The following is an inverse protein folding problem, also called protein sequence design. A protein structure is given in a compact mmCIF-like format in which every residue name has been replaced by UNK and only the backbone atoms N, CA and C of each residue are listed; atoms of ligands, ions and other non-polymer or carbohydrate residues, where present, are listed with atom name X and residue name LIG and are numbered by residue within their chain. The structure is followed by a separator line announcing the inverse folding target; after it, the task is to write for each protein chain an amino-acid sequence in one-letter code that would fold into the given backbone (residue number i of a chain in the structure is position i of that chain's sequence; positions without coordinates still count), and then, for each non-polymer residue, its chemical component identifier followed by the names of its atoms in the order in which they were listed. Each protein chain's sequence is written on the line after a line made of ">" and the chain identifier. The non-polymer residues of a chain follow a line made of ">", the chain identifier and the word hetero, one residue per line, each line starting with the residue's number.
data_IF_229495011887
#
_entry.id   IF_229495011887
#
_cell.length_a   1.000
_cell.length_b   1.000
_cell.length_c   1.000
_cell.angle_alpha   90.00
_cell.angle_beta   90.00
_cell.angle_gamma   90.00
#
_symmetry.space_group_name_H-M   'P 1'
#
loop_
_entity.id
_entity.type
_entity.pdbx_description
1 polymer ?
#
# COMPACT_ATOMS: atom_id res chain seq x y z
N UNK A 1 23.39 0.81 -1.69
CA UNK A 1 22.66 1.72 -1.40
C UNK A 1 21.07 1.14 -2.28
N UNK A 2 20.15 1.02 -1.51
CA UNK A 2 19.06 0.76 -1.88
C UNK A 2 18.08 2.32 -2.27
N UNK A 3 17.47 2.83 -3.20
CA UNK A 3 17.11 3.44 -3.48
C UNK A 3 14.95 3.05 -3.96
N UNK A 4 14.24 3.56 -3.02
CA UNK A 4 12.83 3.34 -3.55
C UNK A 4 12.10 4.98 -4.45
N UNK A 5 11.49 4.07 -5.37
CA UNK A 5 11.22 4.68 -6.76
C UNK A 5 9.28 4.54 -6.89
N UNK A 6 9.23 5.83 -7.47
CA UNK A 6 7.70 5.66 -7.76
C UNK A 6 7.35 5.52 -9.28
N UNK A 7 6.49 4.62 -10.12
CA UNK A 7 6.09 4.01 -11.32
C UNK A 7 4.82 4.46 -11.64
N UNK A 8 4.59 5.29 -12.10
CA UNK A 8 3.08 6.07 -12.37
C UNK A 8 2.52 4.99 -13.94
N UNK A 9 1.25 5.01 -13.61
CA UNK A 9 0.75 4.32 -15.04
C UNK A 9 0.85 5.39 -16.14
N UNK A 10 1.08 4.30 -17.72
CA UNK A 10 1.49 4.71 -18.67
C UNK A 10 2.86 5.51 -19.03
N UNK A 11 3.87 4.84 -17.60
CA UNK A 11 5.58 4.83 -18.03
C UNK A 11 5.87 3.74 -18.67
N UNK A 12 7.18 3.31 -18.97
CA UNK A 12 7.17 2.37 -19.28
C UNK A 12 8.08 1.04 -18.21
N UNK A 13 8.48 2.01 -17.57
CA UNK A 13 8.55 1.15 -16.00
C UNK A 13 7.34 0.53 -15.63
N UNK A 14 6.67 1.55 -15.24
CA UNK A 14 5.16 0.81 -14.89
C UNK A 14 4.81 -0.55 -15.27
N UNK A 15 4.53 -0.82 -16.75
CA UNK A 15 4.43 -1.87 -17.63
C UNK A 15 5.40 -2.90 -16.92
N UNK A 16 6.66 -2.83 -17.20
CA UNK A 16 7.86 -3.55 -16.98
C UNK A 16 7.56 -4.27 -15.18
N UNK A 17 6.83 -3.59 -14.52
CA UNK A 17 6.66 -3.63 -13.15
C UNK A 17 5.52 -5.11 -13.21
N UNK A 18 4.18 -4.48 -13.68
CA UNK A 18 3.12 -5.36 -13.86
C UNK A 18 3.51 -6.65 -14.47
N UNK A 19 4.40 -6.97 -15.78
CA UNK A 19 5.16 -8.07 -16.25
C UNK A 19 5.82 -8.48 -14.70
N UNK A 20 6.85 -7.85 -14.46
CA UNK A 20 7.43 -8.64 -13.54
C UNK A 20 6.40 -9.46 -12.36
N UNK A 21 5.73 -8.61 -12.01
CA UNK A 21 4.81 -9.02 -10.49
C UNK A 21 3.66 -10.37 -11.20
N UNK A 22 3.80 -10.19 -12.69
CA UNK A 22 2.62 -11.73 -13.66
C UNK A 22 3.94 -12.58 -13.50
N UNK A 23 4.94 -12.67 -14.12
CA UNK A 23 5.83 -13.45 -14.13
C UNK A 23 6.17 -13.84 -13.00
N UNK A 24 6.25 -13.38 -11.33
CA UNK A 24 6.45 -13.81 -10.51
C UNK A 24 5.09 -14.30 -9.80
N UNK A 25 4.26 -14.17 -9.98
CA UNK A 25 2.90 -14.81 -9.63
C UNK A 25 2.54 -16.26 -10.50
N UNK A 26 2.94 -16.21 -11.86
CA UNK A 26 3.15 -17.32 -12.73
C UNK A 26 4.40 -18.18 -11.95
N UNK A 27 5.53 -17.90 -11.86
CA UNK A 27 6.56 -18.63 -11.45
C UNK A 27 6.08 -19.39 -9.70
N UNK A 28 5.06 -18.66 -9.27
CA UNK A 28 5.18 -19.21 -7.02
C UNK A 28 4.24 -19.38 -7.15
N UNK A 29 3.05 -19.21 -8.08
CA UNK A 29 1.81 -20.43 -7.51
C UNK A 29 0.79 -20.63 -9.42
N UNK A 30 1.64 -20.36 -10.27
CA UNK A 30 0.90 -20.64 -11.73
C UNK A 30 -0.25 -19.89 -11.84
N UNK A 31 0.12 -18.63 -11.36
CA UNK A 31 -0.88 -17.33 -11.67
C UNK A 31 -0.79 -16.67 -12.70
N UNK A 32 -1.84 -15.91 -13.11
CA UNK A 32 -1.86 -14.83 -14.68
C UNK A 32 -2.45 -13.81 -13.61
N UNK A 33 -2.26 -13.18 -12.70
CA UNK A 33 -3.31 -12.10 -12.23
C UNK A 33 -2.85 -10.58 -13.33
N UNK A 34 -3.59 -9.50 -13.53
CA UNK A 34 -3.38 -8.81 -13.99
C UNK A 34 -3.33 -7.11 -13.34
N UNK A 35 -1.88 -7.14 -12.40
CA UNK A 35 -2.10 -5.95 -11.75
C UNK A 35 -2.43 -4.33 -12.12
N UNK A 36 -3.35 -3.94 -11.54
CA UNK A 36 -3.63 -2.52 -12.12
C UNK A 36 -3.86 -1.34 -10.60
N UNK A 37 -2.61 -1.97 -10.16
CA UNK A 37 -2.96 -0.77 -9.19
C UNK A 37 -2.49 1.04 -9.16
N UNK A 38 -2.73 1.77 -8.71
CA UNK A 38 -2.67 3.80 -9.29
C UNK A 38 -1.27 3.82 -8.92
N UNK A 39 -0.45 3.12 -8.50
CA UNK A 39 1.31 3.43 -8.27
C UNK A 39 2.13 2.24 -8.12
N UNK A 40 3.04 1.75 -8.45
CA UNK A 40 3.73 1.09 -8.33
C UNK A 40 4.98 1.60 -7.46
N UNK A 41 5.30 0.81 -6.38
CA UNK A 41 7.03 1.06 -5.46
C UNK A 41 7.51 0.38 -5.72
N UNK A 42 8.76 0.94 -5.69
CA UNK A 42 9.65 -0.77 -6.17
C UNK A 42 11.05 0.08 -5.41
N UNK A 43 11.73 -1.16 -4.68
CA UNK A 43 13.29 -0.92 -4.84
C UNK A 43 13.87 -0.80 -5.35
N UNK A 44 15.15 -0.73 -5.71
CA UNK A 44 16.01 -0.68 -6.71
C UNK A 44 17.02 0.00 -6.05
N UNK A 45 18.41 -0.08 -7.14
CA UNK A 45 19.60 0.02 -6.98
C UNK A 45 20.12 1.52 -7.41
N UNK A 46 20.96 1.75 -7.06
CA UNK A 46 21.03 3.69 -7.41
C UNK A 46 20.75 3.77 -9.00
N UNK A 47 21.60 2.72 -10.05
CA UNK A 47 21.54 2.60 -11.44
C UNK A 47 19.98 2.96 -12.11
N UNK A 48 19.33 3.05 -11.12
CA UNK A 48 17.67 2.66 -11.29
C UNK A 48 16.62 2.13 -12.69
N UNK A 49 16.52 1.15 -11.87
CA UNK A 49 15.43 0.16 -13.19
C UNK A 49 14.62 -0.86 -12.52
N UNK A 50 13.44 -0.45 -12.98
CA UNK A 50 12.55 -1.88 -12.99
C UNK A 50 13.02 -3.69 -13.41
N UNK A 51 12.47 -4.71 -12.98
CA UNK A 51 11.58 -4.30 -11.74
C UNK A 51 12.74 -4.40 -9.95
N UNK A 52 13.72 -3.92 -10.15
CA UNK A 52 14.81 -4.08 -8.80
C UNK A 52 14.65 -5.12 -7.87
N UNK A 53 14.67 -5.18 -6.92
CA UNK A 53 14.99 -6.30 -5.82
C UNK A 53 13.11 -6.71 -5.08
N UNK A 54 12.26 -5.88 -5.34
CA UNK A 54 11.38 -5.61 -4.86
C UNK A 54 9.86 -4.89 -5.42
N UNK A 55 9.05 -5.43 -5.57
CA UNK A 55 7.93 -3.95 -5.70
C UNK A 55 6.43 -4.45 -4.75
N UNK A 56 5.67 -3.17 -5.29
CA UNK A 56 4.72 -3.06 -4.12
C UNK A 56 3.51 -2.48 -5.17
N UNK A 57 2.13 -2.63 -5.61
CA UNK A 57 1.26 -1.86 -5.57
C UNK A 57 0.66 -1.09 -5.18
N UNK A 58 -0.04 0.07 -5.20
CA UNK A 58 -0.78 1.44 -4.03
C UNK A 58 -1.71 1.37 -5.00
N UNK A 59 -2.82 1.64 -4.60
CA UNK A 59 -4.26 1.52 -4.65
C UNK A 59 -4.84 2.97 -3.77
N UNK A 60 -5.60 3.42 -4.44
CA UNK A 60 -6.11 4.33 -3.26
C UNK A 60 -7.64 4.18 -3.25
N UNK A 61 -8.42 4.67 -1.98
CA UNK A 61 -9.71 4.25 -1.64
C UNK A 61 -10.37 5.42 -2.45
N UNK A 62 -9.93 6.56 -2.75
CA UNK A 62 -10.74 7.30 -3.48
C UNK A 62 -10.77 7.46 -5.49
N UNK A 63 -9.91 6.41 -5.37
CA UNK A 63 -9.59 6.20 -7.00
C UNK A 63 -10.55 4.90 -7.24
N UNK A 64 -10.97 4.42 -6.41
CA UNK A 64 -12.46 3.33 -6.68
C UNK A 64 -12.83 2.16 -5.76
N UNK A 65 -13.39 0.77 -5.88
CA UNK A 65 -13.33 -0.21 -4.74
C UNK A 65 -12.58 -0.86 -5.07
N UNK A 66 -11.64 -1.11 -3.70
CA UNK A 66 -10.30 -1.63 -3.28
C UNK A 66 -10.55 -3.05 -3.64
N UNK A 67 -9.46 -4.03 -3.90
CA UNK A 67 -9.70 -5.64 -4.35
C UNK A 67 -9.83 -6.35 -3.09
N UNK A 68 -9.36 -6.00 -1.79
CA UNK A 68 -10.01 -6.67 -0.47
C UNK A 68 -11.13 -6.05 -0.04
N UNK A 69 -11.63 -5.19 -0.40
CA UNK A 69 -13.48 -4.92 -0.53
C UNK A 69 -14.44 -5.97 -1.56
N UNK A 70 -13.84 -6.72 -1.92
CA UNK A 70 -14.48 -7.67 -2.48
C UNK A 70 -14.68 -9.14 -1.53
N UNK A 71 -14.15 -8.71 -0.59
CA UNK A 71 -14.05 -10.31 0.89
C UNK A 71 -14.32 -9.88 1.51
N UNK A 72 -15.10 -8.51 2.09
CA UNK A 72 -15.42 -8.20 3.04
C UNK A 72 -17.14 -7.54 2.19
N UNK A 73 -18.20 -8.00 3.84
CA UNK A 73 -19.62 -7.58 3.38
C UNK A 73 -19.71 -5.74 3.59
N UNK A 74 -19.15 -5.37 4.55
CA UNK A 74 -18.84 -4.12 4.45
C UNK A 74 -18.02 -2.96 3.90
N UNK A 75 -17.93 -1.96 3.26
CA UNK A 75 -16.98 -0.91 3.17
C UNK A 75 -15.84 -0.64 3.76
N UNK A 76 -14.50 -1.00 3.90
CA UNK A 76 -13.56 -0.04 4.83
C UNK A 76 -13.62 1.32 5.14
N UNK A 77 -14.25 2.41 4.57
CA UNK A 77 -14.53 3.77 4.97
C UNK A 77 -15.57 3.57 6.21
N UNK A 78 -17.20 2.64 5.88
CA UNK A 78 -18.03 2.59 6.82
C UNK A 78 -17.40 1.61 8.13
N UNK A 79 -16.59 0.60 8.01
CA UNK A 79 -16.26 -0.39 8.87
C UNK A 79 -15.52 0.49 10.29
N UNK A 80 -14.07 1.58 9.31
CA UNK A 80 -13.00 1.77 10.13
C UNK A 80 -13.90 3.30 10.52
N UNK A 81 -14.68 4.22 9.71
CA UNK A 81 -15.30 5.74 9.90
C UNK A 81 -14.41 6.48 9.42
N UNK A 82 -13.81 6.36 8.09
CA UNK A 82 -12.89 6.86 7.39
C UNK A 82 -12.70 7.58 6.08
N UNK A 83 -12.61 8.41 5.93
CA UNK A 83 -12.87 8.96 4.45
C UNK A 83 -11.91 8.03 3.73
N UNK A 84 -12.42 7.55 2.01
CA UNK A 84 -11.80 6.96 1.31
C UNK A 84 -10.30 7.29 0.92
N UNK A 85 -10.21 8.63 0.78
CA UNK A 85 -9.38 9.31 0.65
C UNK A 85 -8.16 8.56 1.59
N UNK A 86 -8.32 8.51 2.83
CA UNK A 86 -7.49 8.07 3.92
C UNK A 86 -7.19 6.34 3.68
N UNK A 87 -8.26 5.67 2.72
CA UNK A 87 -7.50 4.37 2.79
C UNK A 87 -6.86 4.03 1.69
N UNK A 88 -5.49 3.15 1.79
CA UNK A 88 -5.03 2.68 0.84
C UNK A 88 -4.23 1.12 1.04
N UNK A 89 -4.95 0.60 -0.29
CA UNK A 89 -4.37 -0.98 -0.42
C UNK A 89 -2.93 -1.02 -1.00
N UNK A 90 -2.45 -2.10 0.08
CA UNK A 90 -1.17 -2.50 -0.45
C UNK A 90 -1.33 -4.09 -1.28
N UNK A 91 -1.26 -3.74 -2.71
CA UNK A 91 -1.12 -5.05 -3.27
C UNK A 91 -0.15 -5.51 -4.39
N UNK A 92 -0.13 -6.21 -5.67
CA UNK A 92 0.68 -6.87 -6.34
C UNK A 92 2.39 -6.41 -5.76
N UNK A 93 2.61 -7.32 -4.72
CA UNK A 93 3.88 -7.45 -3.81
C UNK A 93 4.22 -8.57 -4.43
N UNK A 94 6.17 -8.25 -4.82
CA UNK A 94 6.53 -9.40 -5.31
C UNK A 94 8.15 -8.74 -4.83
N UNK A 95 8.57 -10.34 -4.38
CA UNK A 95 10.11 -9.79 -4.40
C UNK A 95 11.26 -10.42 -5.61
N UNK A 96 11.90 -10.14 -5.93
CA UNK A 96 12.50 -10.91 -7.10
C UNK A 96 14.05 -11.38 -6.33
N UNK A 97 14.05 -11.04 -5.61
CA UNK A 97 15.49 -11.37 -4.93
C UNK A 97 15.41 -12.06 -3.36
N UNK A 98 15.01 -13.32 -3.41
CA UNK A 98 14.72 -14.05 -1.68
C UNK A 98 16.34 -13.63 -1.45
N UNK A 99 16.05 -13.90 0.19
CA UNK A 99 17.33 -13.74 0.87
C UNK A 99 17.14 -12.19 0.94
N UNK A 100 17.43 -11.07 0.84
CA UNK A 100 18.16 -9.87 0.69
C UNK A 100 16.96 -9.19 1.48
N UNK A 101 15.66 -9.28 2.21
CA UNK A 101 15.15 -8.72 3.11
C UNK A 101 14.41 -7.30 2.21
N UNK A 102 14.87 -7.18 1.07
CA UNK A 102 14.46 -6.36 0.35
C UNK A 102 13.08 -6.09 0.40
N UNK A 103 11.93 -7.51 0.31
CA UNK A 103 10.97 -7.00 0.23
C UNK A 103 9.68 -6.91 2.14
N UNK A 104 10.59 -6.70 2.88
CA UNK A 104 10.83 -6.84 3.95
C UNK A 104 10.79 -4.80 4.22
N UNK A 105 11.79 -4.98 3.95
CA UNK A 105 12.46 -3.16 3.72
C UNK A 105 11.63 -2.35 2.82
N UNK A 106 10.78 -2.69 1.60
CA UNK A 106 9.77 -2.23 0.62
C UNK A 106 8.75 -1.83 1.78
N UNK A 107 7.94 -2.86 2.01
CA UNK A 107 7.09 -2.89 2.90
C UNK A 107 7.08 -1.85 3.54
N UNK A 108 7.72 -2.10 5.12
CA UNK A 108 8.55 -1.17 6.14
C UNK A 108 8.45 0.86 5.42
N UNK A 109 9.60 0.85 3.89
CA UNK A 109 9.15 2.32 3.67
C UNK A 109 7.80 2.65 3.42
N UNK A 110 6.86 1.73 2.26
CA UNK A 110 5.64 2.12 1.96
C UNK A 110 4.50 2.59 3.50
N UNK A 111 4.64 1.53 4.42
CA UNK A 111 3.36 2.00 5.29
C UNK A 111 3.94 2.95 5.86
N UNK A 112 5.41 3.58 6.38
CA UNK A 112 5.99 4.74 6.89
C UNK A 112 5.24 5.77 6.13
N UNK A 113 5.83 5.56 4.49
CA UNK A 113 5.16 7.13 3.82
C UNK A 113 3.88 7.06 3.46
N UNK A 114 2.79 6.13 3.74
CA UNK A 114 1.57 6.91 3.50
C UNK A 114 0.99 6.94 5.01
N UNK A 115 1.69 6.17 6.38
CA UNK A 115 1.25 6.73 7.54
C UNK A 115 1.72 8.78 7.25
N UNK A 116 3.07 9.24 6.99
CA UNK A 116 3.54 10.36 6.51
C UNK A 116 2.79 11.16 5.34
N UNK A 117 1.95 10.36 4.78
CA UNK A 117 0.77 11.08 4.32
C UNK A 117 -0.37 11.09 4.33
N UNK A 118 -0.55 10.98 5.49
CA UNK A 118 -2.03 11.24 6.21
C UNK A 118 -3.27 10.16 6.25
N UNK A 119 -2.79 8.91 5.54
CA UNK A 119 -3.37 7.98 5.30
C UNK A 119 -3.76 7.24 6.46
N UNK A 120 -4.85 6.90 6.76
CA UNK A 120 -5.18 6.86 8.40
C UNK A 120 -5.66 4.90 8.50
N UNK A 121 -5.57 4.18 7.33
CA UNK A 121 -5.90 2.56 7.29
C UNK A 121 -4.85 2.02 5.94
N UNK A 122 -4.05 1.34 6.36
CA UNK A 122 -3.53 0.51 5.09
C UNK A 122 -4.51 -0.80 5.36
N UNK A 123 -4.22 -1.76 4.04
CA UNK A 123 -5.30 -3.13 3.54
C UNK A 123 -4.77 -3.92 2.83
N UNK A 124 -4.50 -4.70 2.98
CA UNK A 124 -3.53 -6.06 2.21
C UNK A 124 -4.38 -7.19 2.23
N UNK A 125 -4.61 -7.74 1.48
CA UNK A 125 -4.93 -9.33 0.95
C UNK A 125 -3.74 -10.07 0.66
N UNK A 126 -2.97 -10.45 2.13
CA UNK A 126 -1.58 -11.05 2.21
C UNK A 126 -1.95 -12.72 3.02
N UNK A 127 -1.50 -13.78 2.04
CA UNK A 127 -1.11 -14.72 2.45
C UNK A 127 0.02 -14.68 3.74
N UNK A 128 0.18 -16.12 4.37
CA UNK A 128 0.69 -16.02 5.69
C UNK A 128 2.22 -15.61 5.56
N UNK A 129 3.04 -15.95 4.67
CA UNK A 129 4.41 -15.53 4.14
C UNK A 129 4.41 -13.70 4.35
N UNK A 130 3.11 -12.65 3.76
CA UNK A 130 3.30 -11.64 3.50
C UNK A 130 2.85 -10.79 5.21
N UNK A 131 1.91 -12.05 5.89
CA UNK A 131 1.70 -11.13 7.15
C UNK A 131 2.42 -11.65 7.88
N UNK A 132 3.56 -12.25 8.17
CA UNK A 132 4.69 -12.95 9.09
C UNK A 132 5.74 -11.33 8.60
N UNK A 133 5.67 -11.20 7.23
CA UNK A 133 7.16 -10.20 7.10
C UNK A 133 6.11 -8.34 7.51
N UNK A 134 4.94 -8.47 7.85
CA UNK A 134 3.98 -7.37 7.92
C UNK A 134 4.06 -7.09 9.57
N UNK A 135 3.99 -8.19 10.45
CA UNK A 135 3.78 -8.54 11.70
C UNK A 135 4.84 -7.49 12.53
N UNK A 136 5.75 -7.67 12.53
CA UNK A 136 7.45 -6.70 12.83
C UNK A 136 7.25 -5.27 12.34
N UNK A 137 6.56 -4.93 11.04
CA UNK A 137 6.70 -3.49 11.05
C UNK A 137 5.38 -2.70 11.50
N UNK A 138 4.17 -3.21 11.35
CA UNK A 138 2.95 -2.48 11.62
C UNK A 138 2.85 -2.88 13.29
N UNK A 139 2.16 -2.03 14.20
CA UNK A 139 2.23 -1.73 15.71
C UNK A 139 0.61 -2.65 15.87
N UNK A 140 -0.35 -2.93 14.95
CA UNK A 140 -1.42 -3.63 14.83
C UNK A 140 -1.62 -4.26 13.73
N UNK A 141 -2.23 -5.57 13.51
CA UNK A 141 -2.21 -6.42 11.80
C UNK A 141 -3.58 -6.61 12.56
N UNK A 142 -4.72 -5.81 12.59
CA UNK A 142 -6.54 -6.75 12.64
C UNK A 142 -6.40 -7.63 10.94
N UNK A 143 -7.04 -9.08 11.31
CA UNK A 143 -7.44 -9.66 10.59
C UNK A 143 -9.16 -9.49 10.23
N UNK A 144 -9.58 -9.46 9.33
CA UNK A 144 -10.76 -8.94 8.76
C UNK A 144 -11.17 -10.19 8.20
N UNK A 145 -10.66 -11.44 7.75
CA UNK A 145 -11.12 -12.52 7.11
C UNK A 145 -10.48 -13.44 6.05
N UNK A 146 -11.05 -14.64 5.63
CA UNK A 146 -10.31 -14.88 4.36
C UNK A 146 -10.80 -14.53 3.38
N UNK A 147 -9.47 -14.40 2.14
CA UNK A 147 -10.46 -14.09 1.16
C UNK A 147 -10.33 -15.06 0.46
N UNK A 148 -11.62 -15.28 0.35
CA UNK A 148 -11.87 -16.22 -0.78
C UNK A 148 -12.48 -16.32 -2.08
N UNK A 149 -11.75 -17.19 -2.83
CA UNK A 149 -11.76 -16.76 -4.38
C UNK A 149 -12.39 -16.77 -5.03
N UNK A 150 -14.13 -17.38 -4.44
CA UNK A 150 -15.29 -17.31 -4.82
C UNK A 150 -15.79 -15.81 -4.54
N UNK A 151 -15.35 -14.68 -3.98
CA UNK A 151 -15.88 -13.43 -3.79
C UNK A 151 -14.81 -12.48 -5.21
N UNK A 152 -13.49 -13.05 -5.17
CA UNK A 152 -12.83 -12.22 -6.16
C UNK A 152 -13.38 -11.42 -7.43
N UNK A 153 -12.92 -10.04 -7.44
CA UNK A 153 -13.91 -9.37 -8.30
C UNK A 153 -13.74 -9.84 -9.31
N UNK A 154 -12.84 -10.45 -10.35
CA UNK A 154 -12.86 -10.93 -11.60
C UNK A 154 -12.65 -12.55 -11.52
N UNK A 155 -13.87 -13.49 -11.75
CA UNK A 155 -13.99 -14.80 -11.66
C UNK A 155 -12.50 -15.64 -12.53
N UNK A 156 -12.42 -15.21 -13.90
CA UNK A 156 -11.96 -15.66 -15.02
C UNK A 156 -10.31 -15.53 -14.75
N UNK A 157 -9.86 -14.55 -14.14
CA UNK A 157 -8.19 -14.33 -13.71
C UNK A 157 -7.97 -15.84 -13.05
N UNK A 158 -7.21 -16.10 -13.75
CA UNK A 158 -6.39 -17.44 -13.32
C UNK A 158 -5.16 -17.22 -12.00
N UNK A 159 -5.82 -17.50 -10.89
CA UNK A 159 -5.41 -17.56 -9.47
C UNK A 159 -4.54 -18.66 -9.10
N UNK A 160 -4.18 -19.92 -10.15
CA UNK A 160 -3.72 -20.99 -9.85
C UNK A 160 -3.79 -21.50 -8.27
N UNK A 161 -2.63 -21.29 -7.66
CA UNK A 161 -2.52 -22.16 -6.17
C UNK A 161 -2.16 -21.37 -5.18
N UNK A 162 -2.72 -19.34 -5.69
CA UNK A 162 -2.70 -18.46 -4.53
C UNK A 162 -3.46 -18.64 -3.50
N UNK A 163 -4.74 -19.19 -4.12
CA UNK A 163 -5.52 -19.31 -2.74
C UNK A 163 -5.20 -20.41 -1.64
N UNK A 164 -4.84 -21.45 -2.42
CA UNK A 164 -4.43 -22.98 -1.83
C UNK A 164 -3.46 -21.82 0.02
N UNK A 165 -2.99 -20.92 -0.45
CA UNK A 165 -1.76 -20.76 0.71
C UNK A 165 -2.93 -19.40 1.66
N UNK A 166 -4.18 -19.75 2.08
CA UNK A 166 -4.99 -18.82 2.84
C UNK A 166 -4.59 -17.54 2.67
N UNK A 167 -4.57 -16.74 1.91
CA UNK A 167 -4.83 -15.24 1.56
C UNK A 167 -5.91 -14.63 2.47
N UNK A 168 -5.45 -13.46 3.34
CA UNK A 168 -6.74 -13.15 4.65
C UNK A 168 -6.52 -11.50 4.34
N UNK A 169 -7.72 -10.70 4.71
CA UNK A 169 -7.65 -9.47 4.33
C UNK A 169 -6.74 -9.07 5.86
N UNK A 170 -6.09 -8.46 5.48
CA UNK A 170 -5.38 -7.89 7.00
C UNK A 170 -5.74 -6.19 6.55
N UNK A 171 -5.87 -4.97 8.20
CA UNK A 171 -5.09 -3.98 8.23
C UNK A 171 -4.68 -3.62 8.88
N UNK A 172 -4.00 -2.79 9.09
CA UNK A 172 -3.44 -1.63 10.21
C UNK A 172 -4.07 -0.27 9.89
N UNK A 173 -4.37 0.32 11.42
CA UNK A 173 -4.21 1.84 11.56
C UNK A 173 -2.86 2.32 11.35
N UNK A 174 -3.11 3.52 10.93
CA UNK A 174 -1.73 4.17 10.41
C UNK A 174 -2.10 5.38 11.29
N UNK A 175 -1.27 5.63 12.25
CA UNK A 175 -1.30 7.28 12.83
C UNK A 175 -0.10 7.48 12.45
N UNK A 176 -0.01 8.99 12.06
CA UNK A 176 0.78 10.35 11.77
C UNK A 176 1.98 9.75 12.80
N UNK A 177 3.27 10.35 12.64
CA UNK A 177 4.37 10.33 13.57
C UNK A 177 3.90 11.59 14.68
N UNK A 178 3.80 11.04 15.46
CA UNK A 178 3.81 11.53 17.06
C UNK A 178 4.93 13.50 16.77
N UNK A 179 5.56 13.32 16.26
CA UNK A 179 6.57 14.42 15.81
C UNK A 179 5.74 15.64 15.42
N UNK A 180 4.62 15.47 14.79
CA UNK A 180 3.60 16.27 14.36
C UNK A 180 2.67 16.77 15.13
N UNK A 181 2.31 16.24 15.68
CA UNK A 181 1.63 16.30 17.10
C UNK A 181 2.27 17.74 18.31
N UNK A 182 3.23 17.63 17.97
CA UNK A 182 4.08 18.19 19.31
C UNK A 182 4.74 19.66 18.73
N UNK A 183 4.49 19.85 17.18
CA UNK A 183 4.75 21.54 16.58
C UNK A 183 4.05 21.98 17.11
N UNK A 184 3.97 23.43 18.03
CA UNK A 184 2.88 24.36 18.19
C UNK A 184 2.13 25.29 17.13
N UNK A 185 0.96 25.26 17.25
CA UNK A 185 0.60 25.65 16.22
C UNK A 185 0.94 27.12 15.81
N UNK A 186 1.88 27.81 14.22
CA UNK A 186 1.64 28.38 14.25
C UNK A 186 1.06 29.94 14.78
N UNK A 187 1.27 30.83 16.03
CA UNK A 187 0.63 31.64 16.52
C UNK A 187 -0.24 32.56 15.57
N UNK A 188 -1.28 32.72 15.27
CA UNK A 188 -1.86 33.95 14.50
C UNK A 188 -1.73 35.07 15.25
N UNK A 189 -0.64 36.11 14.71
CA UNK A 189 -0.10 37.28 15.19
C UNK A 189 -1.54 37.80 14.69
N UNK A 190 -1.95 38.66 15.52
CA UNK A 190 -3.00 39.53 15.11
C UNK A 190 -2.07 41.23 14.85
N UNK A 191 -2.75 41.60 13.63
CA UNK A 191 -2.15 42.72 13.02
C UNK A 191 -2.46 43.62 14.27
N UNK A 192 -1.73 44.47 14.54
CA UNK A 192 -2.08 45.64 15.14
C UNK A 192 -2.25 46.87 13.95
N UNK A 193 -3.56 47.27 13.53
CA UNK A 193 -3.54 48.38 12.89
C UNK A 193 -3.28 49.70 13.55
N UNK A 194 -2.28 50.19 13.87
CA UNK A 194 -2.12 51.53 14.44
C UNK A 194 -2.81 52.53 13.73
N UNK A 195 -3.75 53.18 14.24
CA UNK A 195 -4.58 54.24 13.67
C UNK A 195 -4.03 55.58 14.21
N UNK A 196 -3.08 56.40 13.58
CA UNK A 196 -2.47 57.58 13.68
C UNK A 196 -3.56 58.23 13.13
N UNK A 197 -4.47 59.23 13.98
CA UNK A 197 -5.17 60.32 13.20
C UNK A 197 -4.96 61.57 14.62
N UNK A 198 -3.89 62.42 13.90
CA UNK A 198 -3.77 63.51 14.26
C UNK A 198 -3.83 64.64 14.08
N UNK A 199 -4.76 65.80 14.62
CA UNK A 199 -5.50 66.95 13.66
C UNK A 199 -4.10 67.76 14.09
#
# INVERSE_FOLDING_TARGET
>A
MYIVRNFYKGRPGYRCLQEAVRAHYLKHYQATPEPEPDLFVCLTDPNGGAPGYACAGISYGDSGKLFSEYYLDQGLDERFGLDRARIAEVGAFASFRSGSGAGKYLLNNVIKTLALRNFGLVVLTATEQVRQLLAPIVDNLEDLGGADRGRVRDPAVNWGSYYDHRPRVVVSRLSSPSIWMSAPAPGLAQPHFANQASA
#
